data_IF_051907130070
#
_entry.id   IF_051907130070
#
_cell.length_a   1.000
_cell.length_b   1.000
_cell.length_c   1.000
_cell.angle_alpha   90.00
_cell.angle_beta   90.00
_cell.angle_gamma   90.00
#
_symmetry.space_group_name_H-M   'P 1'
#
loop_
_entity.id
_entity.type
_entity.pdbx_description
1 polymer ?
#
# COMPACT_ATOMS: atom_id res chain seq x y z
N UNK A 1 -5.40 2.83 -5.90
CA UNK A 1 -4.45 2.41 -4.47
C UNK A 1 -2.81 3.17 -4.90
N UNK A 2 -2.61 4.29 -3.44
CA UNK A 2 -1.55 5.13 -4.06
C UNK A 2 -0.63 4.94 -2.72
N UNK A 3 0.44 6.13 -2.32
CA UNK A 3 1.00 6.44 -1.33
C UNK A 3 -0.56 6.27 -0.31
N UNK A 4 -1.43 7.05 0.02
CA UNK A 4 -1.98 7.21 0.75
C UNK A 4 -1.95 5.46 1.90
N UNK A 5 -2.69 4.51 0.98
CA UNK A 5 -2.35 3.13 1.61
C UNK A 5 -0.83 2.22 2.32
N UNK A 6 0.12 2.91 1.66
CA UNK A 6 0.92 3.03 1.98
C UNK A 6 1.35 3.87 3.66
N UNK A 7 0.94 5.08 3.77
CA UNK A 7 0.97 6.03 4.80
C UNK A 7 -0.09 5.50 5.71
N UNK A 8 -1.40 5.00 5.87
CA UNK A 8 -2.26 4.46 6.31
C UNK A 8 -1.56 3.24 7.36
N UNK A 9 -1.12 2.26 6.55
CA UNK A 9 -0.28 0.73 6.75
C UNK A 9 0.91 1.28 7.93
N UNK A 10 1.62 2.48 7.53
CA UNK A 10 2.64 3.09 8.26
C UNK A 10 2.54 3.39 9.61
N UNK A 11 1.10 4.10 9.75
CA UNK A 11 0.66 4.70 11.22
C UNK A 11 0.70 3.73 12.21
N UNK A 12 -0.09 2.37 11.76
CA UNK A 12 -0.76 1.22 12.59
C UNK A 12 0.49 0.89 13.32
N UNK A 13 1.46 0.65 12.77
CA UNK A 13 3.01 0.12 13.34
C UNK A 13 3.22 1.01 14.87
N UNK A 14 3.68 1.93 14.31
CA UNK A 14 3.32 3.28 14.93
C UNK A 14 2.51 2.92 16.54
N UNK A 15 1.48 3.29 16.31
CA UNK A 15 0.30 3.15 17.52
C UNK A 15 0.36 1.61 17.85
N UNK A 16 0.50 0.48 17.43
CA UNK A 16 0.90 -0.47 18.04
C UNK A 16 2.24 -0.72 19.14
N UNK A 17 3.35 0.19 18.86
CA UNK A 17 4.29 0.16 19.39
C UNK A 17 4.42 0.59 20.83
N UNK A 18 3.47 1.88 20.48
CA UNK A 18 3.82 2.72 21.64
C UNK A 18 2.65 1.86 22.89
N UNK A 19 2.18 1.00 22.30
CA UNK A 19 0.79 0.46 23.81
C UNK A 19 1.82 -1.07 23.66
N UNK A 20 2.91 -1.60 23.29
CA UNK A 20 3.33 -2.31 23.70
C UNK A 20 2.88 -3.80 23.02
N UNK A 21 1.99 -3.65 22.36
CA UNK A 21 1.76 -4.92 21.68
C UNK A 21 2.42 -5.17 20.52
N UNK A 22 3.39 -5.96 21.21
CA UNK A 22 4.79 -6.70 19.72
C UNK A 22 3.78 -7.22 18.87
N UNK A 23 2.88 -8.58 18.93
CA UNK A 23 2.63 -9.20 17.95
C UNK A 23 1.73 -8.54 16.46
N UNK A 24 0.73 -7.54 17.14
CA UNK A 24 0.13 -6.81 16.46
C UNK A 24 0.98 -6.18 15.53
N UNK A 25 1.84 -4.95 16.19
CA UNK A 25 2.94 -4.11 15.66
C UNK A 25 3.77 -5.33 14.32
N UNK A 26 4.05 -6.42 14.29
CA UNK A 26 5.03 -6.92 13.41
C UNK A 26 3.80 -7.56 12.04
N UNK A 27 2.42 -7.58 12.72
CA UNK A 27 1.41 -7.47 11.36
C UNK A 27 1.29 -6.42 10.61
N UNK A 28 1.46 -5.79 11.25
CA UNK A 28 1.08 -4.21 10.81
C UNK A 28 1.97 -3.41 9.64
N UNK A 29 3.57 -4.06 10.39
CA UNK A 29 4.37 -4.14 9.18
C UNK A 29 4.69 -4.64 8.02
N UNK A 30 4.42 -6.16 8.30
CA UNK A 30 4.37 -7.05 7.01
C UNK A 30 3.18 -6.43 6.22
N UNK A 31 1.64 -5.91 6.99
CA UNK A 31 0.27 -5.40 5.75
C UNK A 31 1.52 -3.70 4.91
N UNK A 32 2.32 -3.10 6.06
CA UNK A 32 2.72 -1.67 5.21
C UNK A 32 4.02 -2.17 4.39
N UNK A 33 4.24 -3.13 4.38
CA UNK A 33 5.71 -3.62 3.44
C UNK A 33 5.18 -4.73 2.46
N UNK A 34 3.80 -5.41 2.23
CA UNK A 34 3.30 -5.82 1.31
C UNK A 34 2.55 -4.75 0.60
N UNK A 35 2.05 -3.78 1.06
CA UNK A 35 1.14 -2.52 0.35
C UNK A 35 2.55 -2.01 -0.59
N UNK A 36 3.18 -1.69 0.23
CA UNK A 36 4.41 -0.92 -0.44
C UNK A 36 4.96 -1.60 -1.65
N UNK A 37 5.39 -2.99 -1.36
CA UNK A 37 5.66 -3.80 -2.35
C UNK A 37 4.44 -4.08 -3.79
N UNK A 38 3.99 -4.15 -3.49
CA UNK A 38 2.63 -4.59 -4.20
C UNK A 38 2.53 -3.29 -5.26
N UNK A 39 1.92 -2.37 -4.43
CA UNK A 39 2.41 -0.88 -5.04
C UNK A 39 3.44 -0.79 -6.28
N UNK A 40 4.17 -0.94 -5.79
CA UNK A 40 5.81 -0.54 -6.48
C UNK A 40 5.68 -1.31 -7.75
N UNK A 41 5.17 -2.77 -7.74
CA UNK A 41 4.93 -3.92 -8.62
C UNK A 41 4.01 -3.39 -9.56
N UNK A 42 2.94 -3.10 -9.32
CA UNK A 42 1.90 -2.14 -10.35
C UNK A 42 2.14 -1.11 -10.84
N UNK A 43 2.86 -0.01 -10.05
CA UNK A 43 3.47 1.25 -10.89
C UNK A 43 4.60 0.73 -11.55
N UNK A 44 5.72 -0.12 -11.47
CA UNK A 44 6.86 -0.87 -12.76
C UNK A 44 6.21 -1.24 -13.90
N UNK A 45 4.88 -2.14 -13.61
CA UNK A 45 4.08 -2.62 -14.88
C UNK A 45 3.80 -1.57 -15.58
N UNK A 46 3.06 -0.38 -15.32
CA UNK A 46 2.60 0.56 -15.25
C UNK A 46 3.27 1.20 -16.49
N UNK A 47 4.02 1.76 -15.47
CA UNK A 47 5.37 2.64 -16.29
C UNK A 47 6.50 1.80 -17.40
N UNK A 48 6.43 0.69 -17.26
CA UNK A 48 7.12 -0.57 -18.96
C UNK A 48 6.31 -0.19 -19.83
N UNK A 49 4.37 0.04 -19.28
CA UNK A 49 3.63 0.90 -20.51
C UNK A 49 3.31 1.99 -21.01
N UNK A 50 3.74 2.77 -20.49
CA UNK A 50 3.96 3.97 -20.67
C UNK A 50 4.78 4.30 -21.58
N UNK A 51 6.23 3.47 -21.05
CA UNK A 51 7.55 3.63 -22.04
C UNK A 51 7.28 3.39 -23.23
N UNK A 52 6.13 2.50 -23.87
CA UNK A 52 5.98 2.04 -25.10
C UNK A 52 5.57 3.31 -25.98
N UNK A 53 4.87 4.43 -25.39
CA UNK A 53 4.23 5.32 -25.48
C UNK A 53 5.31 6.57 -26.26
N UNK A 54 5.39 7.17 -27.64
CA UNK A 54 6.00 8.27 -27.93
C UNK A 54 6.15 9.61 -27.08
N UNK A 55 5.34 9.92 -26.47
CA UNK A 55 4.84 11.34 -25.66
C UNK A 55 5.07 11.11 -24.56
N UNK A 56 6.04 9.93 -23.71
CA UNK A 56 6.10 9.57 -22.53
C UNK A 56 7.52 10.39 -22.20
N UNK A 57 7.09 11.02 -20.65
CA UNK A 57 7.99 12.32 -20.05
C UNK A 57 8.93 11.88 -18.83
N UNK A 58 8.75 10.79 -19.00
CA UNK A 58 9.69 9.72 -18.08
C UNK A 58 9.04 10.37 -16.17
N UNK A 59 7.96 11.42 -16.23
CA UNK A 59 7.39 11.44 -14.98
C UNK A 59 6.90 10.41 -14.30
N UNK A 60 7.31 10.62 -12.99
CA UNK A 60 7.09 9.09 -11.80
C UNK A 60 5.35 9.05 -12.04
N UNK A 61 4.48 10.23 -12.47
CA UNK A 61 3.18 10.29 -12.72
C UNK A 61 2.88 10.57 -13.62
N UNK A 62 3.82 10.25 -14.59
CA UNK A 62 3.19 10.01 -15.92
C UNK A 62 2.71 8.94 -16.43
N UNK A 63 1.37 8.14 -16.37
CA UNK A 63 0.79 6.95 -16.29
C UNK A 63 -0.56 7.40 -16.72
N UNK A 64 -1.16 6.79 -17.89
CA UNK A 64 -2.31 6.70 -18.18
C UNK A 64 -3.35 5.78 -17.64
N UNK A 65 -4.59 5.93 -17.24
CA UNK A 65 -5.80 5.42 -16.75
C UNK A 65 -5.78 3.68 -17.40
N UNK A 66 -5.18 4.05 -18.89
CA UNK A 66 -5.34 2.73 -19.62
C UNK A 66 -3.80 1.76 -19.11
N UNK A 67 -2.65 2.12 -19.14
CA UNK A 67 -1.42 1.65 -18.61
C UNK A 67 -1.88 1.23 -17.06
N UNK A 68 -2.75 1.93 -16.34
CA UNK A 68 -2.71 1.60 -14.66
C UNK A 68 -4.19 0.36 -15.02
N UNK A 69 -4.83 -0.02 -15.93
CA UNK A 69 -5.64 -1.03 -15.75
C UNK A 69 -5.03 -2.01 -16.53
N UNK A 70 -4.25 -2.03 -17.39
CA UNK A 70 -3.47 -3.03 -17.72
C UNK A 70 -2.80 -4.25 -16.66
N UNK A 71 -2.24 -3.48 -15.94
CA UNK A 71 -1.78 -3.70 -14.75
C UNK A 71 -2.86 -5.83 -14.37
N UNK A 72 -1.53 -6.42 -13.83
CA UNK A 72 -2.16 -7.48 -13.79
C UNK A 72 -3.55 -7.62 -12.53
N UNK A 73 -4.54 -8.26 -12.57
CA UNK A 73 -5.68 -8.27 -11.92
C UNK A 73 -4.84 -9.03 -10.14
N UNK A 74 -4.16 -10.21 -10.42
CA UNK A 74 -3.55 -11.44 -9.11
C UNK A 74 -3.14 -10.31 -8.34
N UNK A 75 -1.98 -8.93 -8.98
CA UNK A 75 -1.08 -7.96 -8.23
C UNK A 75 -2.37 -7.52 -7.41
N UNK A 76 -3.36 -6.72 -8.10
CA UNK A 76 -4.63 -5.43 -7.59
C UNK A 76 -4.78 -6.35 -6.31
N UNK A 77 -5.23 -7.56 -6.41
CA UNK A 77 -5.70 -8.32 -5.03
C UNK A 77 -5.12 -8.78 -4.04
N UNK A 78 -3.68 -8.97 -4.20
CA UNK A 78 -2.61 -9.17 -3.44
C UNK A 78 -3.15 -7.46 -2.80
N UNK A 79 -2.42 -6.49 -3.24
CA UNK A 79 -2.37 -4.93 -2.67
C UNK A 79 -4.11 -4.92 -1.63
N UNK A 80 -5.05 -4.88 -2.46
CA UNK A 80 -6.19 -4.88 -2.07
C UNK A 80 -6.59 -5.60 -0.44
N UNK A 81 -5.73 -7.03 -0.59
CA UNK A 81 -6.02 -7.89 0.90
C UNK A 81 -4.74 -6.84 1.78
N UNK A 82 -3.72 -6.39 1.64
CA UNK A 82 -3.32 -6.09 2.02
C UNK A 82 -3.61 -4.62 2.95
N UNK A 83 -3.53 -3.54 2.06
CA UNK A 83 -4.55 -2.68 2.39
C UNK A 83 -5.93 -2.61 3.23
N UNK A 84 -6.57 -4.03 3.24
CA UNK A 84 -7.69 -4.42 4.25
C UNK A 84 -7.31 -4.85 5.39
N UNK A 85 -6.02 -5.17 5.45
CA UNK A 85 -4.96 -5.91 7.14
C UNK A 85 -4.41 -4.63 7.58
N UNK A 86 -4.67 -3.51 6.42
CA UNK A 86 -3.89 -1.98 7.41
C UNK A 86 -4.76 -1.73 7.90
N UNK A 87 -5.83 -1.09 7.48
CA UNK A 87 -7.12 -0.55 7.49
C UNK A 87 -7.80 -1.29 8.70
N UNK A 88 -7.63 -2.33 8.90
CA UNK A 88 -8.32 -2.91 10.13
C UNK A 88 -7.56 -2.75 11.36
N UNK A 89 -5.85 -3.64 11.13
CA UNK A 89 -5.20 -2.95 12.19
C UNK A 89 -4.71 -1.50 12.47
N UNK A 90 -4.94 -0.50 11.77
CA UNK A 90 -5.35 0.89 12.40
C UNK A 90 -6.58 1.04 12.97
N UNK A 91 -7.38 0.44 12.71
CA UNK A 91 -8.83 0.81 13.26
C UNK A 91 -8.98 0.12 14.94
N UNK A 92 -7.90 -1.28 14.91
CA UNK A 92 -7.75 -1.47 16.09
C UNK A 92 -6.51 -0.79 16.82
N UNK A 93 -5.97 -0.16 16.26
CA UNK A 93 -4.61 0.28 16.89
C UNK A 93 -5.56 2.20 17.89
N UNK A 94 -5.94 2.30 16.63
CA UNK A 94 -7.03 3.43 17.56
C UNK A 94 -7.95 3.04 18.49
N UNK A 95 -9.01 1.85 18.92
CA UNK A 95 -9.57 1.84 19.78
C UNK A 95 -8.49 1.29 20.86
N UNK A 96 -7.72 0.91 20.64
CA UNK A 96 -6.78 0.54 21.74
C UNK A 96 -6.18 1.83 22.87
N UNK A 97 -5.50 2.83 22.03
CA UNK A 97 -5.59 4.07 22.26
C UNK A 97 -6.54 4.82 23.13
N UNK A 98 -7.90 5.18 22.79
CA UNK A 98 -9.09 5.28 23.08
C UNK A 98 -9.32 4.74 24.62
N UNK A 99 -9.16 3.47 24.75
CA UNK A 99 -9.39 2.74 25.82
C UNK A 99 -8.30 2.67 26.78
N UNK A 100 -6.97 3.06 26.61
CA UNK A 100 -5.65 3.52 27.36
C UNK A 100 -5.83 4.65 28.75
#
# INVERSE_FOLDING_TARGET
MGWFCVLLSGIAPFLMFKMGHTLMMIFAIIAAVGCFWSWGVMHNYATELAKRRWNYTGGFYDITPEEAQAVPDWITWINMGFTFMGVILLIIGIIMVMRG
#
